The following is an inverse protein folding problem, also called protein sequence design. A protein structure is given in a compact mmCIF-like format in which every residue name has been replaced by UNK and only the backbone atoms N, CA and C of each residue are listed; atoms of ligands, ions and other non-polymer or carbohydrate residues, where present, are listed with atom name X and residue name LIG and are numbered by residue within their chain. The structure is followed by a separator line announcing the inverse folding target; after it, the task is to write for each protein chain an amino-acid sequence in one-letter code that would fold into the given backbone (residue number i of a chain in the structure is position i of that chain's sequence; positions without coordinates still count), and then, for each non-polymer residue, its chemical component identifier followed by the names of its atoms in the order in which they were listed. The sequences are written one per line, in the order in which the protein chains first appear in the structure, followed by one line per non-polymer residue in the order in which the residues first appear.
data_IF_484483139880
#
_entry.id   IF_484483139880
#
_cell.length_a   1.000
_cell.length_b   1.000
_cell.length_c   1.000
_cell.angle_alpha   90.00
_cell.angle_beta   90.00
_cell.angle_gamma   90.00
#
_symmetry.space_group_name_H-M   'P 1'
#
loop_
_entity.id
_entity.type
_entity.pdbx_description
1 polymer ?
#
# COMPACT_ATOMS: atom_id res chain seq x y z
N UNK A 1 -0.13 9.56 -7.17
CA UNK A 1 0.00 8.96 -7.69
C UNK A 1 -0.61 7.42 -6.66
N UNK A 2 -1.86 6.92 -7.80
CA UNK A 2 -2.73 6.04 -7.27
C UNK A 2 -2.54 4.62 -8.21
N UNK A 3 -2.47 3.68 -7.46
CA UNK A 3 -2.29 2.35 -8.22
C UNK A 3 -3.61 1.80 -8.52
N UNK A 4 -3.93 1.07 -9.47
CA UNK A 4 -5.28 0.08 -9.78
C UNK A 4 -6.13 1.33 -10.78
N UNK A 5 -5.69 2.58 -11.42
CA UNK A 5 -6.34 3.48 -12.08
C UNK A 5 -7.28 3.23 -12.58
N UNK A 6 -8.04 2.01 -13.34
CA UNK A 6 -9.00 1.44 -13.41
C UNK A 6 -10.11 1.39 -12.78
N UNK A 7 -10.03 1.36 -11.43
CA UNK A 7 -10.82 1.58 -10.13
C UNK A 7 -11.62 2.49 -10.04
N UNK A 8 -10.78 3.79 -10.01
CA UNK A 8 -10.59 4.95 -9.10
C UNK A 8 -11.34 5.79 -9.07
N UNK A 9 -12.22 6.34 -11.04
CA UNK A 9 -13.01 7.25 -10.65
C UNK A 9 -14.04 7.02 -11.07
N UNK A 10 -14.44 5.60 -12.01
CA UNK A 10 -15.46 5.39 -12.69
C UNK A 10 -16.26 4.29 -11.54
N UNK A 11 -17.98 4.67 -11.51
CA UNK A 11 -18.73 4.10 -10.62
C UNK A 11 -19.31 2.84 -10.80
N UNK A 12 -18.93 2.57 -12.30
CA UNK A 12 -19.12 1.26 -13.20
C UNK A 12 -18.01 0.32 -12.85
N UNK A 13 -16.62 0.61 -12.45
CA UNK A 13 -15.45 -0.16 -12.37
C UNK A 13 -15.69 -1.64 -10.93
N UNK A 14 -15.20 -2.29 -11.14
CA UNK A 14 -15.41 -3.33 -10.08
C UNK A 14 -15.60 -3.03 -9.04
N UNK A 15 -16.59 -3.76 -8.37
CA UNK A 15 -17.28 -3.81 -6.75
C UNK A 15 -17.87 -1.83 -7.12
N UNK A 16 -18.00 -1.35 -7.83
CA UNK A 16 -18.49 -0.07 -7.61
C UNK A 16 -17.48 1.21 -7.40
N UNK A 17 -16.28 0.28 -7.73
CA UNK A 17 -14.85 1.82 -7.98
C UNK A 17 -14.93 2.31 -6.72
N UNK A 18 -13.70 3.47 -6.33
CA UNK A 18 -13.65 4.45 -5.52
C UNK A 18 -14.35 5.83 -5.31
N UNK A 19 -14.62 5.97 -6.54
CA UNK A 19 -15.19 7.28 -6.87
C UNK A 19 -14.50 8.87 -6.23
N UNK A 20 -13.28 8.36 -6.39
CA UNK A 20 -12.52 9.40 -5.91
C UNK A 20 -13.28 11.11 -6.07
N UNK A 21 -13.86 11.29 -7.49
CA UNK A 21 -13.98 12.48 -7.57
C UNK A 21 -14.79 13.11 -6.91
N UNK A 22 -15.61 12.11 -5.92
CA UNK A 22 -16.98 12.61 -4.65
C UNK A 22 -15.23 12.71 -3.30
N UNK A 23 -14.36 12.31 -3.05
CA UNK A 23 -13.64 12.20 -1.75
C UNK A 23 -12.37 13.04 -1.97
N UNK A 24 -12.00 13.49 -2.90
CA UNK A 24 -10.79 14.25 -3.25
C UNK A 24 -10.86 15.60 -2.81
N UNK A 25 -10.04 16.16 -2.37
CA UNK A 25 -9.71 17.21 -1.34
C UNK A 25 -9.42 18.32 -2.46
N UNK A 26 -10.03 19.62 -2.74
CA UNK A 26 -9.81 20.50 -3.67
C UNK A 26 -8.25 20.69 -3.89
N UNK A 27 -7.80 20.95 -4.72
CA UNK A 27 -6.28 21.02 -5.55
C UNK A 27 -5.09 20.08 -5.42
N UNK A 28 -5.82 18.70 -4.85
CA UNK A 28 -4.86 17.88 -5.27
C UNK A 28 -5.20 17.58 -6.44
N UNK A 29 -3.95 16.67 -7.05
CA UNK A 29 -4.10 16.26 -8.35
C UNK A 29 -3.82 14.68 -8.42
N UNK A 30 -4.85 14.35 -8.89
CA UNK A 30 -4.64 12.80 -9.15
C UNK A 30 -4.60 11.68 -9.54
N UNK A 31 -3.53 11.00 -10.34
CA UNK A 31 -2.98 10.45 -11.54
C UNK A 31 -2.97 8.75 -10.93
N UNK A 32 -4.00 8.25 -11.72
CA UNK A 32 -4.28 6.68 -11.35
C UNK A 32 -2.89 6.08 -12.65
N UNK A 33 -2.27 4.63 -12.22
CA UNK A 33 -1.83 4.41 -13.15
C UNK A 33 -2.96 2.90 -12.67
N UNK A 34 -3.38 2.79 -14.12
CA UNK A 34 -4.03 1.49 -14.64
C UNK A 34 -2.64 0.11 -14.43
N UNK A 35 -3.75 -0.79 -13.95
CA UNK A 35 -2.68 -2.28 -13.90
C UNK A 35 -2.63 -2.82 -15.49
N UNK A 36 -2.13 -3.88 -15.25
CA UNK A 36 -2.10 -4.53 -16.61
C UNK A 36 -2.53 -6.29 -16.08
N UNK A 37 -2.66 -7.16 -16.54
CA UNK A 37 -2.69 -8.41 -16.75
C UNK A 37 -1.39 -9.39 -15.47
N UNK A 38 -0.58 -8.21 -15.94
CA UNK A 38 0.99 -9.00 -14.73
C UNK A 38 1.17 -8.61 -13.60
N UNK A 39 -0.50 -7.68 -13.07
CA UNK A 39 -0.26 -6.62 -11.53
C UNK A 39 -0.14 -7.52 -10.40
N UNK A 40 0.09 -8.97 -10.11
CA UNK A 40 0.90 -9.29 -9.33
C UNK A 40 2.14 -9.54 -9.38
N UNK A 41 2.87 -9.61 -10.41
CA UNK A 41 3.66 -9.75 -10.65
C UNK A 41 4.81 -8.44 -10.74
N UNK A 42 3.88 -7.10 -10.96
CA UNK A 42 4.24 -5.61 -11.02
C UNK A 42 3.97 -5.20 -10.12
N UNK A 43 3.32 -5.57 -8.96
CA UNK A 43 2.90 -4.48 -7.59
C UNK A 43 3.14 -5.31 -6.24
N UNK A 44 4.54 -6.50 -6.77
CA UNK A 44 5.12 -7.54 -5.57
C UNK A 44 6.51 -6.96 -5.50
N UNK A 45 7.33 -6.81 -4.39
CA UNK A 45 8.50 -6.37 -4.61
C UNK A 45 9.80 -8.52 -4.67
N UNK A 46 8.57 -9.14 -4.47
CA UNK A 46 9.85 -10.04 -4.66
C UNK A 46 8.86 -11.85 -5.05
N UNK A 47 9.23 -12.22 -5.19
CA UNK A 47 9.06 -14.19 -5.25
C UNK A 47 8.37 -14.59 -4.42
N UNK A 48 7.27 -14.90 -4.23
CA UNK A 48 6.18 -15.96 -3.14
C UNK A 48 5.63 -16.97 -4.26
N UNK A 49 5.39 -18.10 -3.34
CA UNK A 49 4.82 -19.32 -3.64
C UNK A 49 3.36 -19.40 -3.13
N UNK A 50 2.14 -18.34 -3.20
CA UNK A 50 0.96 -18.76 -2.71
C UNK A 50 0.18 -20.59 -3.45
N UNK A 51 1.01 -21.41 -3.34
CA UNK A 51 0.62 -22.40 -3.78
C UNK A 51 0.04 -23.09 -5.41
N UNK A 52 0.70 -21.92 -6.55
CA UNK A 52 0.16 -22.12 -7.89
C UNK A 52 1.96 -22.21 -8.62
N UNK A 53 2.86 -21.90 -7.87
CA UNK A 53 4.42 -21.65 -8.09
C UNK A 53 4.64 -20.55 -8.04
N UNK A 54 5.84 -19.88 -8.28
CA UNK A 54 6.32 -18.49 -8.07
C UNK A 54 5.89 -17.96 -8.60
N UNK A 55 5.45 -16.55 -8.14
CA UNK A 55 4.88 -15.56 -8.82
C UNK A 55 5.08 -14.18 -7.97
N UNK A 56 5.48 -12.50 -8.51
CA UNK A 56 6.04 -12.05 -8.04
C UNK A 56 7.36 -11.53 -8.76
N UNK A 57 7.55 -10.10 -8.17
CA UNK A 57 8.98 -10.26 -8.06
C UNK A 57 9.32 -8.83 -9.04
N UNK A 58 8.52 -8.11 -9.82
CA UNK A 58 8.51 -6.76 -10.64
C UNK A 58 8.31 -5.32 -10.13
N UNK A 59 8.48 -5.48 -8.74
CA UNK A 59 7.72 -4.93 -7.28
C UNK A 59 8.99 -3.03 -8.37
N UNK A 60 10.26 -3.77 -7.98
CA UNK A 60 11.29 -2.89 -8.71
C UNK A 60 11.11 -2.15 -9.81
N UNK A 61 10.65 -2.90 -10.85
CA UNK A 61 10.40 -2.37 -12.14
C UNK A 61 9.76 -1.54 -12.43
N UNK A 62 8.30 -2.16 -11.79
CA UNK A 62 7.01 -1.33 -11.49
C UNK A 62 7.54 0.04 -11.07
N UNK A 63 8.19 0.02 -9.57
CA UNK A 63 8.65 1.49 -8.74
C UNK A 63 9.02 2.46 -9.97
N UNK A 64 10.44 1.65 -10.47
CA UNK A 64 10.87 2.41 -11.58
C UNK A 64 10.25 2.98 -12.94
N UNK A 65 9.13 2.28 -12.93
CA UNK A 65 8.13 2.77 -14.23
C UNK A 65 7.58 4.35 -13.64
N UNK A 66 7.21 4.20 -12.08
CA UNK A 66 6.43 5.48 -11.59
C UNK A 66 7.08 6.54 -11.30
N UNK A 67 8.50 6.08 -10.97
CA UNK A 67 9.25 7.31 -10.59
C UNK A 67 10.28 7.83 -11.83
N UNK A 68 10.61 6.89 -12.58
CA UNK A 68 11.79 7.79 -13.64
C UNK A 68 10.47 7.72 -14.78
N UNK A 69 9.59 7.48 -15.31
CA UNK A 69 8.71 7.71 -16.73
C UNK A 69 7.47 8.24 -16.41
N UNK A 70 6.50 7.80 -15.34
CA UNK A 70 5.24 8.60 -15.21
C UNK A 70 5.24 9.83 -14.16
N UNK A 71 6.11 9.64 -13.52
CA UNK A 71 6.22 11.06 -12.50
C UNK A 71 6.96 12.28 -13.81
N UNK A 72 7.90 12.13 -14.30
CA UNK A 72 8.77 13.21 -15.04
C UNK A 72 7.32 13.39 -16.41
N UNK A 73 7.03 12.56 -16.57
CA UNK A 73 5.48 12.57 -17.84
C UNK A 73 4.50 13.47 -16.96
N UNK A 74 4.32 13.38 -15.96
CA UNK A 74 3.14 13.94 -15.31
C UNK A 74 3.77 15.78 -14.61
N UNK A 75 4.88 15.98 -14.17
CA UNK A 75 5.75 16.77 -13.94
C UNK A 75 6.09 17.91 -15.74
N UNK A 76 6.36 17.24 -16.06
CA UNK A 76 6.41 17.90 -17.64
C UNK A 76 4.90 18.75 -17.99
N UNK A 77 4.09 17.92 -18.14
CA UNK A 77 2.66 18.37 -18.58
C UNK A 77 2.02 19.62 -17.52
N UNK A 78 1.83 19.08 -15.98
CA UNK A 78 1.01 19.55 -15.08
C UNK A 78 2.24 21.00 -14.06
N UNK A 79 3.63 20.38 -14.17
CA UNK A 79 4.09 21.19 -13.18
C UNK A 79 4.58 20.19 -12.04
N UNK A 80 5.75 20.47 -11.39
CA UNK A 80 6.40 19.74 -10.03
C UNK A 80 5.55 20.54 -8.92
N UNK A 81 4.77 20.05 -8.02
CA UNK A 81 4.29 20.06 -6.77
C UNK A 81 5.11 19.73 -5.74
N UNK A 82 4.32 20.68 -4.66
CA UNK A 82 5.02 20.70 -3.56
C UNK A 82 5.24 19.17 -2.47
N UNK A 83 4.28 18.51 -2.66
CA UNK A 83 3.77 17.45 -1.73
C UNK A 83 3.59 16.40 -2.63
N UNK A 84 4.38 14.96 -2.63
CA UNK A 84 4.17 13.57 -3.48
C UNK A 84 3.90 12.66 -2.58
N UNK A 85 2.26 12.29 -3.21
CA UNK A 85 1.78 10.87 -2.23
C UNK A 85 1.71 9.94 -3.28
N UNK A 86 1.93 8.82 -2.46
CA UNK A 86 1.73 7.52 -3.79
C UNK A 86 0.65 6.36 -2.51
N UNK A 87 -0.29 5.92 -3.00
CA UNK A 87 -1.08 4.91 -2.24
C UNK A 87 -1.89 4.05 -3.45
N UNK A 88 -2.76 2.88 -2.84
CA UNK A 88 -3.40 2.23 -3.31
C UNK A 88 -3.77 0.97 -2.13
N UNK A 89 -4.45 0.21 -3.13
CA UNK A 89 -5.28 -1.33 -2.03
C UNK A 89 -4.69 -2.24 -2.06
N UNK A 90 -4.71 -3.34 -1.34
CA UNK A 90 -4.42 -4.75 -1.48
C UNK A 90 -2.83 -4.86 -1.88
N UNK A 91 -2.45 -5.52 -3.04
CA UNK A 91 -1.36 -5.21 -3.74
C UNK A 91 -0.93 -3.47 -3.75
N UNK A 92 -2.05 -2.91 -4.67
CA UNK A 92 -1.63 -1.68 -4.50
C UNK A 92 -1.01 -0.69 -3.35
N UNK A 93 -1.58 -1.34 -2.12
CA UNK A 93 -0.81 -0.29 -0.68
C UNK A 93 0.56 -0.95 -0.63
N UNK A 94 0.76 -2.28 -0.73
CA UNK A 94 2.39 -2.82 -0.50
C UNK A 94 3.05 -2.13 -1.77
N UNK A 95 2.59 -2.51 -2.83
CA UNK A 95 3.44 -1.25 -4.02
C UNK A 95 3.37 0.11 -3.75
N UNK A 96 2.62 0.93 -3.34
CA UNK A 96 2.98 2.21 -2.66
C UNK A 96 3.93 2.35 -1.66
N UNK A 97 4.05 1.43 -0.63
CA UNK A 97 4.91 1.09 0.51
C UNK A 97 6.53 0.69 -0.34
N UNK A 98 6.46 0.07 -1.18
CA UNK A 98 7.92 -0.51 -2.15
C UNK A 98 8.20 0.42 -2.65
N UNK A 99 7.60 1.45 -3.25
CA UNK A 99 7.71 2.85 -3.96
C UNK A 99 8.81 3.91 -2.96
N UNK A 100 8.33 4.05 -1.75
CA UNK A 100 8.59 4.78 -0.89
C UNK A 100 9.65 4.67 0.11
N UNK A 101 9.67 2.88 -0.03
CA UNK A 101 10.94 2.00 0.26
C UNK A 101 12.30 2.06 -0.96
N UNK A 102 12.10 2.07 -1.73
CA UNK A 102 13.18 2.60 -2.78
C UNK A 102 13.52 3.97 -2.90
N UNK A 103 13.03 4.55 -2.82
CA UNK A 103 12.75 5.96 -3.23
C UNK A 103 12.88 6.91 -1.72
N UNK A 104 13.91 6.69 -0.75
CA UNK A 104 13.53 7.23 0.10
C UNK A 104 13.73 8.78 -0.46
N UNK A 105 12.79 9.57 0.36
CA UNK A 105 12.90 11.18 0.40
C UNK A 105 12.06 11.50 -0.76
N UNK A 106 11.33 11.06 -1.86
CA UNK A 106 11.21 11.44 -2.83
C UNK A 106 9.55 11.23 -3.25
N UNK A 107 8.82 10.71 -1.87
CA UNK A 107 7.26 10.72 -1.89
C UNK A 107 7.37 11.47 0.26
N UNK A 108 6.37 11.98 0.01
CA UNK A 108 6.02 13.10 1.43
C UNK A 108 5.03 11.88 1.85
N UNK A 109 4.46 10.88 1.68
CA UNK A 109 3.25 9.86 2.10
C UNK A 109 3.21 9.12 1.06
N UNK A 110 3.43 7.59 1.94
CA UNK A 110 2.81 6.80 1.00
C UNK A 110 1.12 6.04 2.09
N UNK A 111 0.38 5.64 1.47
CA UNK A 111 -0.71 5.67 2.08
C UNK A 111 -1.21 3.66 1.23
N UNK A 112 -1.62 3.12 2.49
CA UNK A 112 -2.03 2.05 1.97
C UNK A 112 -3.20 1.84 2.93
N UNK A 113 -4.12 1.17 1.84
CA UNK A 113 -5.57 0.39 2.22
C UNK A 113 -5.50 -0.92 2.37
N UNK A 114 -5.89 -1.85 3.34
CA UNK A 114 -5.48 -3.36 3.23
C UNK A 114 -4.64 -3.61 2.52
N UNK A 115 -3.11 -3.49 2.34
CA UNK A 115 -2.31 -3.48 2.27
C UNK A 115 -1.42 -5.12 2.20
N UNK A 116 -0.82 -5.64 1.36
CA UNK A 116 -0.26 -7.12 1.46
C UNK A 116 0.63 -7.04 2.43
N UNK A 117 0.65 -6.89 3.48
CA UNK A 117 2.14 -6.43 3.85
C UNK A 117 2.82 -7.45 4.00
N UNK A 118 2.54 -8.51 4.12
CA UNK A 118 2.82 -10.13 4.32
C UNK A 118 3.21 -10.85 3.11
N UNK A 119 2.91 -9.86 2.03
CA UNK A 119 3.94 -10.81 1.16
C UNK A 119 5.56 -10.91 0.74
N UNK A 120 5.78 -12.63 0.17
CA UNK A 120 6.97 -12.80 0.85
C UNK A 120 6.86 -13.60 1.86
N UNK A 121 5.82 -13.52 2.39
CA UNK A 121 5.61 -15.20 3.57
C UNK A 121 4.54 -15.81 3.54
N UNK A 122 3.97 -15.37 2.83
CA UNK A 122 2.32 -16.07 2.35
C UNK A 122 2.25 -17.67 2.10
N UNK A 123 3.58 -17.82 0.85
CA UNK A 123 3.80 -19.09 0.74
C UNK A 123 4.62 -20.19 1.63
N UNK A 124 3.71 -21.46 2.02
CA UNK A 124 4.44 -22.21 3.49
C UNK A 124 5.69 -22.90 3.41
N UNK A 125 6.32 -22.20 2.47
CA UNK A 125 7.95 -22.61 2.69
C UNK A 125 8.12 -21.27 2.28
N UNK A 126 10.12 -21.23 3.01
CA UNK A 126 10.70 -19.88 3.28
C UNK A 126 11.24 -19.35 1.78
N UNK A 127 10.36 -17.90 1.29
CA UNK A 127 11.11 -17.33 0.99
C UNK A 127 12.14 -16.59 0.47
N UNK A 128 13.15 -16.38 0.15
CA UNK A 128 14.45 -15.53 0.05
C UNK A 128 14.42 -13.94 0.30
N UNK A 129 12.97 -13.20 -0.28
CA UNK A 129 12.65 -12.10 -0.18
C UNK A 129 12.08 -11.13 1.24
N UNK A 130 12.74 -10.06 1.63
CA UNK A 130 11.90 -10.06 3.04
C UNK A 130 10.33 -9.25 2.93
N UNK A 131 9.37 -9.43 3.63
CA UNK A 131 8.03 -8.33 3.51
C UNK A 131 8.35 -7.36 3.53
N UNK A 132 7.32 -6.47 3.54
CA UNK A 132 7.36 -4.94 4.16
C UNK A 132 7.63 -4.52 5.44
N UNK A 133 6.88 -5.78 6.43
CA UNK A 133 7.66 -5.87 7.70
C UNK A 133 8.62 -5.36 7.78
N UNK A 134 9.48 -6.63 7.47
CA UNK A 134 10.91 -7.05 7.46
C UNK A 134 11.52 -5.36 7.08
N UNK A 135 11.47 -5.33 5.89
CA UNK A 135 12.03 -4.07 5.05
C UNK A 135 12.00 -2.79 6.14
N UNK A 136 11.36 -2.27 6.39
CA UNK A 136 10.56 -1.31 7.19
C UNK A 136 11.34 -1.01 8.40
N UNK A 137 11.35 -2.56 8.91
CA UNK A 137 12.05 -2.65 10.59
C UNK A 137 13.57 -2.62 10.17
N UNK A 138 14.14 -3.26 9.16
CA UNK A 138 15.98 -2.97 9.03
C UNK A 138 15.96 -1.50 8.26
N UNK A 139 15.47 -0.87 7.69
CA UNK A 139 15.39 0.67 7.09
C UNK A 139 15.35 1.86 8.09
N UNK A 140 14.79 1.20 9.42
CA UNK A 140 14.20 2.15 10.20
C UNK A 140 13.45 3.24 10.08
N UNK A 141 13.34 4.28 11.07
CA UNK A 141 12.63 5.49 10.50
C UNK A 141 12.99 6.27 9.69
N UNK A 142 12.20 7.01 8.62
CA UNK A 142 12.56 7.93 7.53
C UNK A 142 11.67 8.66 7.66
N UNK A 143 11.84 9.73 6.64
CA UNK A 143 10.92 10.65 6.20
C UNK A 143 9.63 11.10 5.59
N UNK A 144 9.50 10.56 5.08
CA UNK A 144 8.02 9.84 4.16
C UNK A 144 6.91 9.31 5.72
N UNK A 145 6.04 9.94 5.39
CA UNK A 145 4.67 9.92 6.65
C UNK A 145 3.94 8.71 6.16
N UNK A 146 3.35 7.91 6.98
CA UNK A 146 2.90 6.75 7.00
C UNK A 146 1.39 6.74 7.43
N UNK A 147 0.51 6.23 6.07
CA UNK A 147 -0.52 6.02 6.83
C UNK A 147 -1.13 4.51 5.93
N UNK A 148 -1.22 3.59 7.43
CA UNK A 148 -1.96 2.03 7.16
C UNK A 148 -3.70 1.65 7.28
N UNK A 149 -4.12 1.34 6.57
CA UNK A 149 -5.62 0.97 6.77
C UNK A 149 -5.51 -0.85 6.47
N UNK A 150 -6.33 -1.02 7.44
CA UNK A 150 -7.11 -2.29 7.10
C UNK A 150 -8.86 -2.22 7.61
N UNK A 151 -9.02 -2.96 6.83
CA UNK A 151 -10.94 -3.43 7.46
C UNK A 151 -10.72 -5.07 8.28
N UNK A 152 -11.79 -5.51 8.24
CA UNK A 152 -11.72 -6.93 8.69
C UNK A 152 -11.82 -7.01 9.73
N UNK A 153 -11.09 -8.28 10.61
CA UNK A 153 -10.57 -8.86 11.69
C UNK A 153 -10.49 -10.39 11.81
N UNK A 154 -9.93 -11.06 12.93
CA UNK A 154 -9.56 -12.23 12.89
C UNK A 154 -8.71 -12.52 14.32
N UNK A 155 -8.06 -13.85 14.25
CA UNK A 155 -6.69 -13.82 15.23
C UNK A 155 -5.87 -13.67 14.66
N UNK A 156 -4.60 -13.17 14.98
CA UNK A 156 -3.13 -12.45 14.42
C UNK A 156 -2.54 -14.07 15.06
N UNK A 157 -1.67 -14.82 14.07
CA UNK A 157 -1.17 -16.19 14.41
C UNK A 157 -0.46 -15.98 13.22
N UNK A 158 1.33 -16.41 13.73
CA UNK A 158 2.35 -16.79 12.96
C UNK A 158 2.68 -18.13 13.34
N UNK A 159 1.77 -19.76 12.50
CA UNK A 159 2.02 -21.10 13.07
C UNK A 159 3.07 -21.15 12.25
N UNK A 160 3.91 -20.94 11.04
CA UNK A 160 4.88 -21.51 10.57
C UNK A 160 6.47 -20.82 11.54
N UNK A 161 6.34 -19.92 11.99
CA UNK A 161 7.27 -19.49 13.04
C UNK A 161 8.60 -18.94 11.81
N UNK A 162 7.92 -18.18 11.06
CA UNK A 162 8.41 -16.88 9.97
C UNK A 162 8.73 -15.42 10.45
N UNK A 163 8.04 -15.40 11.46
CA UNK A 163 7.79 -13.63 11.96
C UNK A 163 6.73 -12.83 11.43
N UNK A 164 5.90 -13.45 10.88
CA UNK A 164 4.76 -12.42 9.99
C UNK A 164 2.97 -13.09 10.78
N UNK A 165 2.32 -12.30 11.26
CA UNK A 165 0.96 -12.82 11.92
C UNK A 165 -0.13 -12.84 10.41
N UNK A 166 0.46 -13.93 9.73
CA UNK A 166 -0.76 -14.16 8.27
C UNK A 166 -0.94 -15.36 8.47
N UNK A 167 -1.02 -15.92 9.30
CA UNK A 167 -1.32 -18.20 9.76
C UNK A 167 -3.06 -17.86 10.02
N UNK A 168 -3.22 -16.58 10.81
CA UNK A 168 -4.92 -16.67 11.43
C UNK A 168 -5.93 -17.23 10.80
N UNK A 169 -7.10 -16.27 11.31
CA UNK A 169 -8.32 -16.10 10.65
C UNK A 169 -8.88 -15.49 9.76
N UNK A 170 -7.33 -14.11 9.87
CA UNK A 170 -7.83 -12.84 9.38
C UNK A 170 -7.95 -12.30 8.18
N UNK A 171 -9.17 -11.56 8.17
CA UNK A 171 -9.31 -10.98 6.53
C UNK A 171 -8.82 -9.74 6.68
N UNK A 172 -8.94 -9.18 4.78
CA UNK A 172 -8.23 -7.78 4.92
C UNK A 172 -7.27 -7.28 4.81
N UNK A 173 -6.23 -8.23 5.32
CA UNK A 173 -4.89 -7.92 5.40
C UNK A 173 -4.18 -7.28 6.81
N UNK A 174 -5.52 -7.78 8.12
CA UNK A 174 -5.99 -7.31 9.25
C UNK A 174 -4.51 -7.09 9.83
N UNK A 175 -4.04 -8.49 10.29
CA UNK A 175 -3.07 -8.81 11.21
C UNK A 175 -1.39 -8.10 11.04
N UNK A 176 -1.18 -8.65 9.42
CA UNK A 176 0.22 -7.76 8.62
C UNK A 176 0.21 -6.10 8.62
N UNK A 177 -1.20 -5.46 8.84
CA UNK A 177 -1.40 -4.70 8.69
C UNK A 177 -1.01 -3.49 10.33
N UNK A 178 -1.81 -4.53 11.13
CA UNK A 178 -1.31 -4.55 12.85
C UNK A 178 0.42 -4.38 12.85
N UNK A 179 0.82 -5.41 12.31
CA UNK A 179 2.17 -5.68 12.69
C UNK A 179 2.59 -4.84 12.11
N UNK A 180 2.57 -4.05 11.03
CA UNK A 180 3.85 -3.44 10.18
C UNK A 180 3.39 -2.11 11.36
N UNK A 181 2.46 -1.71 11.91
CA UNK A 181 2.40 0.04 12.50
C UNK A 181 2.65 -0.69 13.86
N UNK A 182 2.76 -1.83 14.48
CA UNK A 182 3.50 -1.98 15.68
C UNK A 182 5.18 -2.01 15.58
N UNK A 183 5.63 -2.41 14.51
CA UNK A 183 7.01 -2.22 14.14
C UNK A 183 7.77 -0.85 13.37
N UNK A 184 6.65 -0.18 12.98
CA UNK A 184 6.80 1.38 13.01
C UNK A 184 6.69 2.21 14.01
N UNK A 185 6.41 2.30 14.86
CA UNK A 185 5.74 2.65 16.26
C UNK A 185 6.88 2.58 16.83
N UNK A 186 7.64 1.09 17.01
CA UNK A 186 8.75 0.88 17.72
C UNK A 186 10.16 1.28 16.94
N UNK A 187 10.09 1.68 15.57
CA UNK A 187 11.13 2.75 15.17
C UNK A 187 11.18 4.21 15.64
N UNK A 188 10.53 5.14 16.29
CA UNK A 188 9.88 6.18 16.55
C UNK A 188 9.05 6.93 15.48
N UNK A 189 8.02 6.09 14.84
CA UNK A 189 7.05 6.72 14.06
C UNK A 189 5.87 7.06 15.37
N UNK A 190 5.32 8.21 15.01
CA UNK A 190 4.29 9.05 16.17
C UNK A 190 3.29 9.17 15.29
N UNK A 191 1.92 8.71 16.29
CA UNK A 191 0.68 8.78 15.48
C UNK A 191 -0.09 10.00 15.03
N UNK A 192 -0.54 10.83 14.13
CA UNK A 192 -1.06 11.86 14.07
C UNK A 192 0.10 13.17 13.92
N UNK A 193 1.56 12.46 13.44
CA UNK A 193 2.68 13.32 12.69
C UNK A 193 3.40 12.55 11.64
N UNK A 194 3.84 11.69 11.52
CA UNK A 194 4.61 10.93 10.56
C UNK A 194 4.06 9.43 10.74
N UNK A 195 2.73 9.31 11.57
CA UNK A 195 2.26 7.88 10.82
C UNK A 195 0.82 7.82 11.18
N UNK A 196 -0.18 7.08 10.43
CA UNK A 196 -1.58 7.31 10.69
C UNK A 196 -2.01 5.63 10.49
N UNK A 197 -3.08 5.52 11.35
CA UNK A 197 -3.35 3.72 11.70
C UNK A 197 -4.87 3.82 11.92
N UNK A 198 -5.89 3.07 10.60
CA UNK A 198 -7.08 3.15 10.89
C UNK A 198 -7.11 1.85 10.63
N UNK A 199 -8.15 0.83 11.85
CA UNK A 199 -8.64 0.13 11.57
C UNK A 199 -10.17 -0.52 11.23
N UNK A 200 -11.23 -0.26 10.29
CA UNK A 200 -12.64 -0.85 10.42
C UNK A 200 -13.16 -2.04 10.69
N UNK A 201 -13.68 -2.11 11.67
CA UNK A 201 -14.04 -3.58 12.07
C UNK A 201 -15.10 -4.55 11.27
N UNK A 202 -14.54 -5.42 10.26
CA UNK A 202 -15.21 -6.32 10.07
C UNK A 202 -15.80 -5.71 8.15
N UNK A 203 -14.96 -4.64 8.08
CA UNK A 203 -15.45 -3.97 6.45
C UNK A 203 -14.89 -4.90 5.45
N UNK A 204 -14.90 -5.38 4.58
CA UNK A 204 -14.56 -6.18 3.68
C UNK A 204 -13.68 -5.60 2.57
N UNK A 205 -12.43 -6.64 1.97
CA UNK A 205 -11.52 -6.27 0.99
C UNK A 205 -11.94 -5.92 0.06
N UNK A 206 -12.77 -4.79 -0.16
CA UNK A 206 -13.13 -4.85 -1.66
C UNK A 206 -13.19 -2.94 -1.54
N UNK A 207 -13.54 -3.03 -3.08
CA UNK A 207 -13.17 -1.37 -3.79
C UNK A 207 -14.53 -0.58 -2.82
N UNK A 208 -15.52 -0.70 -2.57
CA UNK A 208 -16.77 -0.07 -1.75
C UNK A 208 -16.24 0.02 -0.68
N UNK A 209 -15.47 -0.75 0.26
CA UNK A 209 -14.91 -0.30 1.62
C UNK A 209 -14.00 0.48 1.72
N UNK A 210 -13.00 0.68 1.15
CA UNK A 210 -11.96 1.32 0.61
C UNK A 210 -12.44 2.91 0.22
N UNK A 211 -13.55 3.00 -0.97
CA UNK A 211 -14.13 4.11 -1.35
C UNK A 211 -14.61 5.19 -0.08
N UNK A 212 -15.45 3.56 1.04
CA UNK A 212 -16.06 4.67 1.95
C UNK A 212 -14.81 5.52 3.24
N UNK A 213 -13.71 4.91 3.27
CA UNK A 213 -12.38 5.48 3.84
C UNK A 213 -11.66 6.25 3.33
N UNK A 214 -11.71 6.64 1.71
CA UNK A 214 -10.24 6.79 1.32
C UNK A 214 -10.04 8.55 1.43
N UNK A 215 -11.38 9.29 2.13
CA UNK A 215 -11.28 10.58 2.41
C UNK A 215 -10.60 10.97 3.36
N UNK A 216 -10.02 10.46 4.64
CA UNK A 216 -9.29 10.28 5.58
C UNK A 216 -8.06 10.66 5.36
N UNK A 217 -7.39 9.66 4.65
CA UNK A 217 -6.20 9.33 4.33
C UNK A 217 -5.82 10.94 3.21
N UNK A 218 -6.85 11.03 2.54
CA UNK A 218 -6.79 12.18 1.40
C UNK A 218 -6.60 13.57 2.17
N UNK A 219 -7.34 13.63 3.19
CA UNK A 219 -7.52 14.79 3.62
C UNK A 219 -6.28 15.11 5.09
N UNK A 220 -5.85 13.81 5.03
CA UNK A 220 -4.49 14.28 5.94
C UNK A 220 -3.17 14.26 4.74
N UNK A 221 -2.96 13.69 3.85
CA UNK A 221 -2.44 14.09 2.43
C UNK A 221 -2.12 15.64 2.52
N UNK A 222 -3.31 15.58 2.12
CA UNK A 222 -3.98 17.39 1.47
C UNK A 222 -3.53 18.58 2.58
N UNK A 223 -2.84 18.22 4.03
CA UNK A 223 -2.86 19.22 5.36
C UNK A 223 -1.41 18.97 5.84
N UNK A 224 -0.50 17.76 5.14
CA UNK A 224 0.78 18.26 5.62
C UNK A 224 1.69 19.60 4.90
#
# INVERSE_FOLDING_TARGET
YMHDGQNLFDPESIWGGWKLLESAPPGVLLIGVENTPDRVDEYTHVVDDIGGGPIGGLGDDYADLVELVVRPLVEEAYGEVELVGVMGSSLGGLVAFHIADRYPGRYDMAISMSGTMGWGSIGPEPQPGATMIERYAAAGKRSTALYLDSGGGGSCLDADDDGVDDDGDANDNYCENLQLRDVLVGLGYTYDVDLWHWHEPGAPHNEAAWAARVGAPLAIFAGL
#
